data_IF_490527019994
#
_entry.id   IF_490527019994
#
_cell.length_a   1.000
_cell.length_b   1.000
_cell.length_c   1.000
_cell.angle_alpha   90.00
_cell.angle_beta   90.00
_cell.angle_gamma   90.00
#
_symmetry.space_group_name_H-M   'P 1'
#
loop_
_entity.id
_entity.type
_entity.pdbx_description
1 polymer ?
#
# COMPACT_ATOMS: atom_id res chain seq x y z
N UNK A 1 34.70 3.82 27.52
CA UNK A 1 32.98 2.85 27.41
C UNK A 1 32.46 3.70 26.91
N UNK A 2 31.97 3.25 25.21
CA UNK A 2 30.86 3.44 24.64
C UNK A 2 29.09 3.25 25.33
N UNK A 3 29.07 4.29 25.30
CA UNK A 3 27.29 4.15 25.59
C UNK A 3 26.88 3.19 24.47
N UNK A 4 25.91 2.52 24.83
CA UNK A 4 25.06 1.90 23.71
C UNK A 4 24.04 2.90 23.17
N UNK A 5 24.31 3.02 21.80
CA UNK A 5 22.98 3.83 21.05
C UNK A 5 21.63 3.89 21.93
N UNK A 6 20.61 4.78 21.97
CA UNK A 6 19.20 4.98 22.77
C UNK A 6 18.37 3.77 21.35
N UNK A 7 17.90 2.92 22.17
CA UNK A 7 16.89 1.87 21.22
C UNK A 7 15.86 2.62 20.89
N UNK A 8 15.52 3.72 20.28
CA UNK A 8 14.30 4.69 19.66
C UNK A 8 13.32 3.51 19.54
N UNK A 9 11.86 3.55 19.21
CA UNK A 9 10.95 2.99 18.56
C UNK A 9 11.04 3.32 17.20
N UNK A 10 11.43 2.22 16.28
CA UNK A 10 11.62 2.25 14.99
C UNK A 10 10.26 1.85 14.04
N UNK A 11 9.42 1.21 14.69
CA UNK A 11 7.85 0.26 14.18
C UNK A 11 6.79 0.82 15.11
N UNK A 12 5.93 1.34 14.92
CA UNK A 12 4.97 1.15 15.72
C UNK A 12 3.46 0.77 15.05
N UNK A 13 2.65 -0.03 15.26
CA UNK A 13 1.66 -0.79 14.70
C UNK A 13 0.17 -0.62 15.91
N UNK A 14 -0.44 0.25 15.42
CA UNK A 14 -2.03 0.05 16.97
C UNK A 14 -2.84 -0.32 15.91
N UNK A 15 -3.72 -0.92 16.33
CA UNK A 15 -4.67 -2.11 15.97
C UNK A 15 -5.96 -1.81 16.86
N UNK A 16 -7.31 -1.25 16.49
CA UNK A 16 -8.86 -1.49 17.25
C UNK A 16 -8.16 -0.39 18.36
N UNK A 17 -7.80 0.75 18.36
CA UNK A 17 -7.57 1.61 19.39
C UNK A 17 -8.62 2.88 18.62
N UNK A 18 -9.11 3.50 19.81
CA UNK A 18 -9.30 4.96 19.65
C UNK A 18 -8.62 5.82 20.12
N UNK A 19 -8.46 7.01 19.34
CA UNK A 19 -7.17 7.94 19.25
C UNK A 19 -7.69 9.63 19.14
N UNK A 20 -9.36 9.47 19.80
CA UNK A 20 -10.23 10.87 19.61
C UNK A 20 -9.79 12.06 20.20
N UNK A 21 -9.38 11.35 21.66
CA UNK A 21 -8.76 12.40 22.42
C UNK A 21 -7.17 12.43 22.72
N UNK A 22 -6.75 11.88 21.72
CA UNK A 22 -5.11 12.20 21.72
C UNK A 22 -4.63 13.14 21.36
N UNK A 23 -3.49 13.16 22.00
CA UNK A 23 -2.56 14.13 21.33
C UNK A 23 -1.32 13.84 20.70
N UNK A 24 -0.58 14.74 18.94
CA UNK A 24 0.38 13.62 18.25
C UNK A 24 1.87 13.52 19.55
N UNK A 25 1.88 12.46 19.13
CA UNK A 25 3.20 11.81 19.86
C UNK A 25 4.48 11.81 19.21
N UNK A 26 6.00 12.77 19.26
CA UNK A 26 6.69 12.75 18.65
C UNK A 26 7.30 11.47 18.64
N UNK A 27 7.80 11.31 17.99
CA UNK A 27 8.51 9.58 17.63
C UNK A 27 9.61 9.89 16.40
N UNK A 28 10.75 10.39 17.28
CA UNK A 28 11.81 11.02 16.04
C UNK A 28 12.45 9.96 15.12
N UNK A 29 12.39 9.12 16.10
CA UNK A 29 12.88 7.55 15.35
C UNK A 29 11.70 6.55 14.50
N UNK A 30 10.54 6.57 14.63
CA UNK A 30 10.01 6.05 13.42
C UNK A 30 9.96 6.14 12.47
N UNK A 31 10.01 5.23 11.44
CA UNK A 31 10.73 4.90 10.23
C UNK A 31 9.43 4.06 9.61
N UNK A 32 8.33 3.28 10.63
CA UNK A 32 7.42 2.89 9.90
C UNK A 32 6.17 2.94 10.98
N UNK A 33 4.69 3.20 10.41
CA UNK A 33 3.37 3.54 10.83
C UNK A 33 2.25 2.75 10.34
N UNK A 34 1.59 1.93 11.21
CA UNK A 34 0.26 0.82 10.93
C UNK A 34 -0.57 1.68 11.51
N UNK A 35 -1.28 2.01 10.95
CA UNK A 35 -3.01 2.23 11.65
C UNK A 35 -3.89 1.10 11.08
N UNK A 36 -4.52 0.60 11.60
CA UNK A 36 -5.29 -0.39 11.78
C UNK A 36 -6.76 -0.66 12.66
N UNK A 37 -8.13 -0.44 12.15
CA UNK A 37 -9.24 -0.23 12.60
C UNK A 37 -8.93 0.78 13.94
N UNK A 38 -8.53 1.69 13.09
CA UNK A 38 -8.35 2.81 14.07
C UNK A 38 -9.34 4.20 14.18
N UNK A 39 -9.64 4.73 15.51
CA UNK A 39 -10.18 5.58 15.40
C UNK A 39 -10.02 7.15 15.43
N UNK A 40 -9.74 8.00 14.82
CA UNK A 40 -8.94 9.45 14.83
C UNK A 40 -9.96 9.80 13.84
N UNK A 41 -10.10 11.86 14.40
CA UNK A 41 -10.70 12.84 13.53
C UNK A 41 -9.53 12.92 12.65
N UNK A 42 -9.81 13.62 11.24
CA UNK A 42 -8.81 13.70 10.05
C UNK A 42 -7.80 14.68 10.32
N UNK A 43 -8.31 15.84 11.32
CA UNK A 43 -7.20 16.50 11.65
C UNK A 43 -6.25 16.04 12.48
N UNK A 44 -6.83 15.55 13.42
CA UNK A 44 -5.52 14.89 14.54
C UNK A 44 -4.79 13.71 13.87
N UNK A 45 -5.57 12.91 12.32
CA UNK A 45 -4.22 12.04 11.87
C UNK A 45 -3.72 13.00 11.18
N UNK A 46 -3.84 14.10 10.31
CA UNK A 46 -3.01 14.76 9.36
C UNK A 46 -2.10 15.45 10.34
N UNK A 47 -1.79 16.21 11.69
CA UNK A 47 -1.27 16.57 12.83
C UNK A 47 0.00 15.60 13.25
N UNK A 48 -0.82 14.27 13.41
CA UNK A 48 0.27 12.69 13.60
C UNK A 48 1.02 12.49 12.59
N UNK A 49 0.54 12.57 11.30
CA UNK A 49 1.47 12.47 10.09
C UNK A 49 2.28 13.24 9.74
N UNK A 50 2.35 14.68 10.43
CA UNK A 50 3.30 15.62 10.23
C UNK A 50 4.68 15.26 10.05
N UNK A 51 5.69 15.78 9.90
CA UNK A 51 6.94 15.83 9.25
C UNK A 51 7.56 16.72 10.99
N UNK A 52 7.25 16.87 11.79
CA UNK A 52 7.77 17.83 13.13
C UNK A 52 7.50 16.65 13.79
N UNK A 53 6.90 15.89 13.94
CA UNK A 53 6.42 14.83 14.91
C UNK A 53 7.06 13.26 14.40
N UNK A 54 7.36 13.11 13.08
CA UNK A 54 7.68 11.73 12.56
C UNK A 54 8.57 12.26 11.92
N UNK A 55 9.67 12.76 12.13
CA UNK A 55 10.65 13.30 10.56
C UNK A 55 11.64 12.07 10.22
N UNK A 56 11.57 10.81 10.41
CA UNK A 56 12.20 9.55 10.00
C UNK A 56 11.65 8.96 9.33
N UNK A 57 9.79 9.04 9.54
CA UNK A 57 9.04 8.25 8.48
C UNK A 57 9.08 7.87 6.88
N UNK A 58 9.47 6.57 6.82
CA UNK A 58 9.33 5.96 5.50
C UNK A 58 7.92 5.38 5.04
N UNK A 59 7.29 4.64 5.88
CA UNK A 59 6.45 4.10 5.42
C UNK A 59 4.82 3.66 6.23
N UNK A 60 4.06 4.22 5.43
CA UNK A 60 2.89 4.52 6.25
C UNK A 60 1.40 3.30 5.85
N UNK A 61 1.01 2.65 6.87
CA UNK A 61 -0.17 1.97 6.29
C UNK A 61 -1.33 2.16 7.14
N UNK A 62 -2.44 3.13 6.64
CA UNK A 62 -3.56 2.67 7.02
C UNK A 62 -4.33 1.55 6.55
N UNK A 63 -5.18 1.13 7.39
CA UNK A 63 -6.19 -0.02 6.87
C UNK A 63 -7.73 0.26 7.84
N UNK A 64 -8.50 0.97 7.62
CA UNK A 64 -10.01 0.87 8.15
C UNK A 64 -10.13 1.62 9.35
N UNK A 65 -9.13 2.91 8.95
CA UNK A 65 -9.17 3.86 9.34
C UNK A 65 -10.66 5.06 9.82
N UNK A 66 -10.83 4.74 10.56
CA UNK A 66 -12.59 5.76 11.02
C UNK A 66 -11.87 7.44 11.54
N UNK A 67 -13.20 8.21 10.78
CA UNK A 67 -13.38 9.19 11.97
C UNK A 67 -14.61 9.52 12.75
N UNK A 68 -14.54 9.64 14.16
CA UNK A 68 -16.10 9.25 15.12
C UNK A 68 -16.91 10.23 14.59
N UNK A 69 -16.59 11.34 13.73
CA UNK A 69 -17.82 12.55 13.59
C UNK A 69 -18.22 12.44 12.24
N UNK A 70 -17.92 11.18 11.12
CA UNK A 70 -18.49 11.26 9.90
C UNK A 70 -18.44 9.59 9.53
N UNK A 71 -19.60 9.27 9.55
CA UNK A 71 -19.81 7.43 8.62
C UNK A 71 -19.25 7.50 7.32
N UNK A 72 -17.80 7.01 7.41
CA UNK A 72 -17.06 7.02 6.19
C UNK A 72 -15.28 7.43 6.48
N UNK A 73 -14.55 7.59 5.74
CA UNK A 73 -13.23 7.35 5.69
C UNK A 73 -12.69 8.77 5.68
N UNK A 74 -11.78 9.40 6.48
CA UNK A 74 -11.53 10.54 7.01
C UNK A 74 -11.00 11.10 5.49
N UNK A 75 -11.49 12.26 5.59
CA UNK A 75 -10.76 13.10 4.35
C UNK A 75 -9.06 13.25 4.72
N UNK A 76 -8.15 12.90 3.56
CA UNK A 76 -6.85 12.71 4.22
C UNK A 76 -6.42 14.09 3.26
N UNK A 77 -5.63 14.88 4.06
CA UNK A 77 -4.88 15.91 3.72
C UNK A 77 -3.46 15.93 3.75
N UNK A 78 -2.98 14.99 2.87
CA UNK A 78 -1.28 15.25 3.49
C UNK A 78 -0.50 15.98 2.66
N UNK A 79 0.09 16.52 3.41
CA UNK A 79 1.30 17.80 3.43
C UNK A 79 2.58 17.72 2.37
N UNK A 80 2.97 18.67 1.59
CA UNK A 80 4.16 18.37 0.60
C UNK A 80 5.18 17.88 1.69
N UNK A 81 5.74 18.36 2.39
CA UNK A 81 6.69 17.74 3.65
C UNK A 81 6.55 16.50 4.23
N UNK A 82 5.42 15.93 4.23
CA UNK A 82 5.11 14.30 5.01
C UNK A 82 5.62 13.39 3.34
N UNK A 83 4.29 13.92 2.37
CA UNK A 83 5.10 13.23 1.03
C UNK A 83 6.05 13.09 0.62
N UNK A 84 7.10 14.23 0.85
CA UNK A 84 8.76 14.23 0.29
C UNK A 84 9.10 13.27 1.62
N UNK A 85 8.70 12.95 2.78
CA UNK A 85 9.87 12.03 3.17
C UNK A 85 9.45 10.96 3.63
N UNK A 86 8.44 10.72 3.08
CA UNK A 86 7.95 9.22 2.75
C UNK A 86 8.28 8.48 1.91
N UNK A 87 8.79 7.12 1.59
CA UNK A 87 9.19 6.34 0.33
C UNK A 87 8.00 5.53 0.08
N UNK A 88 6.72 5.05 0.97
CA UNK A 88 5.51 5.19 0.28
C UNK A 88 3.74 4.84 1.76
N UNK A 89 3.07 4.91 0.59
CA UNK A 89 2.07 4.54 1.86
C UNK A 89 1.02 3.55 1.21
N UNK A 90 0.20 2.89 2.02
CA UNK A 90 -0.49 1.78 1.94
C UNK A 90 -1.87 2.33 2.54
N UNK A 91 -2.82 1.57 1.51
CA UNK A 91 -4.28 2.42 2.04
C UNK A 91 -5.50 1.22 1.20
N UNK A 92 -6.79 1.48 2.22
CA UNK A 92 -7.73 0.41 1.42
C UNK A 92 -8.58 1.21 0.23
N UNK A 93 -8.85 0.23 -0.58
CA UNK A 93 -9.37 0.82 -1.82
C UNK A 93 -10.79 1.54 -1.89
N UNK A 94 -11.24 1.32 -0.73
CA UNK A 94 -12.22 2.22 -0.51
C UNK A 94 -11.92 3.79 -0.37
N UNK A 95 -10.87 3.74 -0.04
CA UNK A 95 -10.47 5.33 0.48
C UNK A 95 -10.43 5.93 -1.49
N UNK A 96 -9.82 5.07 -2.63
CA UNK A 96 -10.06 5.35 -3.46
C UNK A 96 -10.20 7.04 -3.88
N UNK A 97 -11.50 7.06 -4.10
CA UNK A 97 -12.46 8.00 -3.98
C UNK A 97 -11.87 9.93 -3.28
N UNK A 98 -11.40 8.92 -2.29
CA UNK A 98 -10.79 10.19 -1.25
C UNK A 98 -9.33 10.35 -1.22
N UNK A 99 -8.56 9.60 -2.42
CA UNK A 99 -7.16 9.64 -2.56
C UNK A 99 -7.03 9.53 -4.10
N UNK A 100 -8.26 9.67 -5.11
CA UNK A 100 -8.01 10.22 -6.26
C UNK A 100 -6.80 10.56 -6.53
N UNK A 101 -6.15 12.07 -6.24
CA UNK A 101 -5.12 12.62 -6.61
C UNK A 101 -4.38 11.39 -6.28
N UNK A 102 -4.15 11.05 -6.14
CA UNK A 102 -2.63 10.23 -5.33
C UNK A 102 -2.61 8.22 -6.03
N UNK A 103 -4.01 8.46 -6.30
CA UNK A 103 -4.14 6.96 -7.38
C UNK A 103 -2.96 6.54 -8.58
N UNK A 104 -2.34 7.30 -9.33
CA UNK A 104 -1.33 7.42 -10.13
C UNK A 104 0.01 7.82 -9.43
N UNK A 105 -0.10 8.18 -8.73
CA UNK A 105 1.11 8.72 -8.04
C UNK A 105 2.28 8.24 -7.93
N UNK A 106 3.41 8.69 -8.55
CA UNK A 106 4.88 7.76 -8.12
C UNK A 106 6.15 8.12 -7.27
N UNK A 107 5.33 9.53 -6.53
CA UNK A 107 6.26 9.99 -5.69
C UNK A 107 5.73 10.96 -4.51
N UNK A 108 4.75 10.13 -3.36
CA UNK A 108 5.54 8.67 -3.13
C UNK A 108 4.65 7.76 -3.64
N UNK A 109 4.81 6.54 -4.12
CA UNK A 109 4.03 5.88 -5.00
C UNK A 109 2.77 5.40 -2.98
N UNK A 110 1.41 5.06 -4.07
CA UNK A 110 0.61 4.87 -2.88
C UNK A 110 -0.14 3.52 -3.72
N UNK A 111 0.11 2.15 -2.58
CA UNK A 111 -0.22 0.88 -2.59
C UNK A 111 -1.92 0.98 -1.95
N UNK A 112 -2.75 0.19 -2.76
CA UNK A 112 -4.28 0.33 -2.79
C UNK A 112 -4.47 -0.90 -2.60
N UNK A 113 -4.96 -1.15 -1.71
CA UNK A 113 -5.32 -2.84 -1.66
C UNK A 113 -7.14 -2.77 -1.59
N UNK A 114 -7.02 -3.16 -3.22
CA UNK A 114 -8.84 -2.73 -4.07
C UNK A 114 -9.62 -4.32 -3.36
N UNK A 115 -10.73 -4.35 -3.11
CA UNK A 115 -11.72 -5.19 -3.31
C UNK A 115 -12.78 -4.81 -4.52
N UNK A 116 -12.98 -3.52 -4.79
CA UNK A 116 -14.08 -3.23 -5.38
C UNK A 116 -14.13 -1.57 -6.31
N UNK A 117 -12.61 -1.30 -6.25
CA UNK A 117 -12.36 -0.01 -7.41
C UNK A 117 -13.19 -0.03 -8.51
N UNK A 118 -13.85 1.04 -8.96
CA UNK A 118 -14.25 1.50 -10.21
C UNK A 118 -13.16 1.95 -11.03
N UNK A 119 -11.77 2.38 -10.96
CA UNK A 119 -10.55 2.27 -11.41
C UNK A 119 -9.43 2.14 -10.61
N UNK A 120 -8.54 1.60 -12.00
CA UNK A 120 -7.34 1.12 -11.29
C UNK A 120 -6.47 1.77 -10.94
N UNK A 121 -5.85 1.83 -10.09
CA UNK A 121 -4.52 2.67 -9.42
C UNK A 121 -3.34 2.13 -9.87
N UNK A 122 -2.23 3.13 -10.54
CA UNK A 122 -1.17 2.77 -10.63
C UNK A 122 -0.58 1.46 -9.69
N UNK A 123 -0.88 1.60 -8.18
CA UNK A 123 -0.02 0.23 -7.82
C UNK A 123 -0.98 -0.26 -6.62
N UNK A 124 -1.36 -1.42 -7.18
CA UNK A 124 -2.67 -2.21 -6.35
C UNK A 124 -1.98 -3.57 -5.93
N UNK A 125 -2.12 -3.80 -4.52
CA UNK A 125 -2.08 -4.97 -3.60
C UNK A 125 -3.51 -5.77 -3.57
N UNK A 126 -3.73 -6.45 -4.04
CA UNK A 126 -4.58 -7.86 -3.89
C UNK A 126 -4.37 -9.28 -2.70
N UNK A 127 -4.93 -9.36 -1.54
CA UNK A 127 -4.63 -9.40 -0.69
C UNK A 127 -5.25 -11.56 -0.59
N UNK A 128 -4.06 -11.99 -0.13
CA UNK A 128 -4.46 -13.21 -0.09
C UNK A 128 -6.32 -13.69 0.18
N UNK A 129 -6.95 -13.46 1.53
CA UNK A 129 -8.29 -13.56 1.58
C UNK A 129 -9.42 -12.98 0.76
N UNK A 130 -8.32 -12.56 -0.24
CA UNK A 130 -10.10 -12.10 -1.55
C UNK A 130 -9.75 -13.59 -2.60
N UNK A 131 -8.30 -14.53 -2.29
CA UNK A 131 -8.10 -16.03 -3.88
C UNK A 131 -8.89 -17.17 -2.36
N UNK A 132 -9.05 -16.90 -0.82
CA UNK A 132 -9.87 -17.63 -0.62
C UNK A 132 -11.16 -18.56 -1.29
N UNK A 133 -10.36 -19.82 -1.38
CA UNK A 133 -11.04 -20.93 -2.48
C UNK A 133 -11.19 -20.60 -3.84
N UNK A 134 -11.27 -21.84 -4.88
CA UNK A 134 -10.68 -21.43 -6.79
C UNK A 134 -12.06 -20.42 -7.37
N UNK A 135 -13.50 -20.16 -6.41
CA UNK A 135 -14.30 -18.98 -7.16
C UNK A 135 -14.18 -17.96 -6.99
N UNK A 136 -13.41 -17.73 -5.70
CA UNK A 136 -13.04 -16.10 -5.31
C UNK A 136 -12.05 -15.86 -6.28
N UNK A 137 -10.78 -16.88 -6.02
CA UNK A 137 -9.72 -16.62 -7.33
C UNK A 137 -9.79 -15.84 -8.50
N UNK A 138 -10.38 -16.98 -8.91
CA UNK A 138 -10.92 -17.23 -10.59
C UNK A 138 -11.74 -15.49 -10.96
N UNK A 139 -12.75 -15.52 -10.33
CA UNK A 139 -13.55 -14.12 -10.19
C UNK A 139 -13.17 -13.39 -9.98
N UNK A 140 -11.88 -13.07 -8.68
CA UNK A 140 -11.38 -11.83 -8.71
C UNK A 140 -9.77 -11.80 -9.93
N UNK A 141 -9.18 -12.70 -10.11
CA UNK A 141 -8.46 -12.39 -11.65
C UNK A 141 -9.35 -11.95 -12.81
N UNK A 142 -10.26 -12.50 -13.13
CA UNK A 142 -11.07 -12.05 -14.26
C UNK A 142 -11.17 -10.99 -13.91
N UNK A 143 -11.69 -10.45 -12.97
CA UNK A 143 -12.29 -8.77 -13.07
C UNK A 143 -11.16 -8.04 -12.82
N UNK A 144 -9.91 -8.26 -12.61
CA UNK A 144 -9.04 -7.10 -12.23
C UNK A 144 -8.19 -7.12 -13.13
N UNK A 145 -8.06 -8.37 -14.11
CA UNK A 145 -7.63 -8.70 -15.54
C UNK A 145 -8.43 -7.24 -16.61
N UNK A 146 -9.81 -7.91 -16.24
CA UNK A 146 -10.56 -7.15 -17.05
C UNK A 146 -9.99 -5.32 -16.96
N UNK A 147 -10.25 -5.17 -16.07
CA UNK A 147 -10.05 -3.72 -15.47
C UNK A 147 -8.58 -3.54 -16.67
N UNK A 148 -6.99 -4.07 -15.55
CA UNK A 148 -5.76 -3.88 -16.67
C UNK A 148 -6.24 -3.79 -18.15
N UNK A 149 -6.96 -4.65 -19.01
CA UNK A 149 -7.28 -4.51 -19.98
C UNK A 149 -7.84 -3.31 -20.32
N UNK A 150 -9.08 -2.57 -20.06
CA UNK A 150 -9.88 -1.46 -20.28
C UNK A 150 -8.93 -0.28 -19.42
N UNK A 151 -7.67 -0.09 -19.02
CA UNK A 151 -6.98 0.95 -18.00
C UNK A 151 -6.83 1.80 -19.03
N UNK A 152 -7.08 3.45 -18.94
CA UNK A 152 -6.43 4.10 -19.29
C UNK A 152 -4.68 4.25 -19.90
N UNK A 153 -4.33 4.23 -21.22
CA UNK A 153 -2.68 4.47 -20.90
C UNK A 153 -2.25 5.95 -20.15
N UNK A 154 -1.16 5.56 -19.24
CA UNK A 154 -0.62 6.78 -18.39
C UNK A 154 -0.03 7.31 -19.13
N UNK A 155 0.74 8.72 -19.31
CA UNK A 155 1.56 9.66 -19.91
C UNK A 155 2.78 9.20 -19.49
N UNK A 156 3.20 8.79 -18.57
CA UNK A 156 5.14 8.13 -18.12
C UNK A 156 4.46 6.80 -17.77
N UNK A 157 3.97 5.99 -18.41
CA UNK A 157 3.49 4.54 -17.97
C UNK A 157 4.63 3.88 -18.81
N UNK A 158 5.68 4.30 -19.50
CA UNK A 158 7.11 3.73 -19.91
C UNK A 158 8.22 3.84 -19.26
N UNK A 159 7.86 4.63 -18.26
CA UNK A 159 9.17 5.18 -17.14
C UNK A 159 8.60 4.44 -15.88
N UNK A 160 7.31 4.65 -15.64
CA UNK A 160 6.87 4.39 -14.28
C UNK A 160 5.52 3.26 -14.53
N UNK A 161 5.47 1.79 -15.01
CA UNK A 161 4.60 0.69 -15.44
C UNK A 161 4.11 0.96 -13.64
N UNK A 162 2.44 0.70 -14.09
CA UNK A 162 1.46 -0.06 -13.05
C UNK A 162 2.43 -1.12 -12.49
N UNK A 163 1.70 -1.20 -11.49
CA UNK A 163 2.30 -2.18 -10.80
C UNK A 163 0.93 -3.03 -9.73
N UNK A 164 0.56 -4.69 -10.28
CA UNK A 164 0.04 -5.48 -9.56
C UNK A 164 0.72 -6.86 -8.64
N UNK A 165 0.85 -6.17 -7.29
CA UNK A 165 1.35 -7.36 -6.11
C UNK A 165 0.17 -8.79 -6.07
N UNK A 166 0.32 -9.50 -6.31
CA UNK A 166 -0.21 -10.76 -5.86
C UNK A 166 0.51 -11.80 -4.82
N UNK A 167 -0.16 -12.23 -3.84
CA UNK A 167 -0.11 -12.87 -2.78
C UNK A 167 0.29 -14.63 -3.63
N UNK A 168 2.03 -14.81 -3.03
CA UNK A 168 2.03 -16.18 -3.33
C UNK A 168 1.20 -17.34 -3.00
N UNK A 169 0.51 -17.49 -2.16
CA UNK A 169 -0.65 -19.02 -1.95
C UNK A 169 -1.63 -18.96 -3.13
N UNK A 170 -1.68 -17.78 -3.87
CA UNK A 170 -2.21 -18.00 -5.70
C UNK A 170 -1.01 -19.04 -6.36
N UNK A 171 -0.34 -18.98 -6.21
CA UNK A 171 1.12 -19.67 -6.75
C UNK A 171 0.27 -21.24 -6.59
N UNK A 172 0.77 -21.25 -5.17
CA UNK A 172 0.09 -23.06 -4.55
C UNK A 172 -1.26 -23.54 -4.99
N UNK A 173 -2.44 -22.66 -5.10
CA UNK A 173 -3.62 -22.36 -5.14
C UNK A 173 -3.97 -22.89 -6.84
N UNK A 174 -3.29 -22.14 -7.96
CA UNK A 174 -3.02 -22.27 -8.88
C UNK A 174 -2.65 -23.87 -9.82
N UNK A 175 -1.29 -24.51 -8.80
CA UNK A 175 -0.59 -25.85 -8.32
C UNK A 175 -1.94 -27.05 -8.64
N UNK A 176 -2.45 -26.47 -7.49
CA UNK A 176 -3.83 -27.64 -7.20
C UNK A 176 -4.90 -27.45 -7.53
N UNK A 177 -5.45 -26.05 -8.38
CA UNK A 177 -6.34 -26.79 -9.24
C UNK A 177 -6.66 -25.54 -10.31
N UNK A 178 -6.73 -26.40 -11.63
CA UNK A 178 -6.61 -25.79 -12.90
C UNK A 178 -7.28 -25.28 -13.69
N UNK A 179 -8.92 -24.89 -12.99
CA UNK A 179 -9.40 -23.27 -12.72
C UNK A 179 -8.78 -22.08 -12.61
N UNK A 180 -7.80 -22.33 -11.74
CA UNK A 180 -7.30 -20.98 -11.03
C UNK A 180 -6.69 -20.85 -11.94
N UNK A 181 -5.43 -22.03 -12.38
CA UNK A 181 -4.32 -21.90 -13.45
C UNK A 181 -4.77 -20.97 -14.56
N UNK A 182 -5.98 -21.74 -15.07
CA UNK A 182 -6.94 -21.21 -16.59
C UNK A 182 -6.84 -19.75 -16.36
N UNK A 183 -7.31 -19.19 -14.98
CA UNK A 183 -7.78 -18.04 -14.71
C UNK A 183 -6.74 -16.98 -14.67
N UNK A 184 -5.34 -17.33 -13.52
CA UNK A 184 -4.00 -16.59 -13.62
C UNK A 184 -2.95 -16.51 -15.00
N UNK A 185 -3.41 -17.33 -15.80
CA UNK A 185 -2.48 -17.73 -16.58
C UNK A 185 -2.72 -16.06 -18.04
N UNK A 186 -4.10 -16.11 -18.61
CA UNK A 186 -4.64 -14.99 -18.62
C UNK A 186 -4.55 -13.71 -17.94
N UNK A 187 -4.23 -13.11 -17.02
CA UNK A 187 -4.38 -12.60 -16.07
C UNK A 187 -3.08 -12.26 -16.65
N UNK A 188 -1.59 -12.71 -16.36
CA UNK A 188 -0.73 -12.24 -16.35
C UNK A 188 0.04 -12.05 -17.82
N UNK A 189 -0.95 -13.12 -18.97
CA UNK A 189 -0.61 -12.08 -20.10
C UNK A 189 -1.47 -10.88 -20.23
N UNK A 190 -2.48 -10.59 -19.73
CA UNK A 190 -2.93 -8.87 -19.92
C UNK A 190 -2.19 -8.04 -19.58
N UNK A 191 -1.73 -8.50 -18.07
CA UNK A 191 -0.34 -7.22 -17.58
C UNK A 191 0.50 -7.26 -18.49
N UNK A 192 1.08 -8.21 -18.97
CA UNK A 192 2.40 -7.90 -19.81
C UNK A 192 1.99 -7.29 -21.00
N UNK A 193 0.91 -7.71 -21.77
CA UNK A 193 0.26 -7.22 -23.01
C UNK A 193 0.00 -5.69 -22.61
N UNK A 194 -0.04 -4.74 -21.75
CA UNK A 194 -0.52 -3.77 -20.74
C UNK A 194 0.63 -3.12 -20.38
N UNK A 195 1.66 -3.78 -20.31
CA UNK A 195 3.42 -3.60 -19.31
C UNK A 195 2.90 -3.03 -18.27
N UNK A 196 1.93 -3.82 -17.44
CA UNK A 196 2.16 -3.87 -16.07
C UNK A 196 3.21 -4.61 -15.12
N UNK A 197 3.72 -4.27 -14.10
CA UNK A 197 4.48 -4.76 -13.87
C UNK A 197 3.46 -5.78 -12.51
N UNK A 198 4.08 -7.44 -12.80
CA UNK A 198 3.74 -8.11 -11.13
C UNK A 198 4.79 -8.52 -10.59
N UNK A 199 4.24 -8.29 -9.19
CA UNK A 199 4.97 -8.72 -8.00
C UNK A 199 4.44 -9.30 -7.23
N UNK A 200 4.87 -10.49 -7.15
CA UNK A 200 4.84 -11.40 -6.11
C UNK A 200 5.05 -11.17 -4.86
N UNK A 201 4.78 -10.80 -3.96
CA UNK A 201 4.72 -10.97 -2.06
C UNK A 201 4.85 -12.27 -1.47
N UNK A 202 5.64 -12.60 -0.62
CA UNK A 202 5.40 -13.80 0.59
C UNK A 202 4.77 -13.02 1.55
N UNK A 203 3.89 -13.95 1.65
CA UNK A 203 2.77 -13.79 2.89
C UNK A 203 3.37 -14.04 4.31
N UNK A 204 3.36 -13.25 5.30
CA UNK A 204 3.95 -13.55 6.53
C UNK A 204 3.48 -14.97 7.24
N UNK A 205 3.85 -15.69 6.60
CA UNK A 205 4.36 -17.31 7.48
C UNK A 205 3.92 -17.42 8.41
N UNK A 206 2.90 -17.76 9.55
CA UNK A 206 2.54 -17.13 10.60
C UNK A 206 2.53 -15.89 11.31
N UNK A 207 1.38 -15.97 12.38
CA UNK A 207 1.73 -14.56 13.10
C UNK A 207 2.54 -14.00 13.68
N UNK A 208 3.95 -14.33 13.51
CA UNK A 208 5.24 -14.10 14.07
C UNK A 208 5.65 -12.64 12.53
N UNK A 209 4.77 -12.60 11.72
CA UNK A 209 4.76 -11.63 10.84
C UNK A 209 4.64 -9.81 10.59
N UNK A 210 4.01 -9.92 12.43
CA UNK A 210 3.94 -8.67 12.83
C UNK A 210 5.54 -7.58 12.62
N UNK A 211 6.33 -8.55 12.03
CA UNK A 211 7.94 -7.79 11.89
C UNK A 211 7.57 -6.66 10.43
N UNK A 212 6.72 -6.87 9.67
CA UNK A 212 6.77 -6.30 8.71
C UNK A 212 5.34 -5.50 8.76
N UNK A 213 5.65 -4.04 8.91
CA UNK A 213 4.06 -3.55 8.98
C UNK A 213 3.44 -2.78 7.89
N UNK A 214 4.37 -3.57 6.50
CA UNK A 214 4.28 -2.74 5.03
C UNK A 214 4.86 -4.06 4.45
N UNK A 215 4.29 -4.09 3.04
CA UNK A 215 4.76 -5.40 1.78
C UNK A 215 6.11 -4.82 1.83
N UNK A 216 7.34 -5.79 1.93
CA UNK A 216 8.43 -5.69 1.78
C UNK A 216 9.00 -5.38 0.54
N UNK A 217 8.55 -6.10 -0.57
CA UNK A 217 8.55 -6.16 -1.73
C UNK A 217 8.11 -4.86 -2.92
N UNK A 218 6.83 -4.19 -2.07
CA UNK A 218 6.61 -3.18 -2.66
C UNK A 218 7.22 -1.74 -1.60
N UNK A 219 8.26 -2.11 -0.57
CA UNK A 219 9.07 -1.28 0.15
C UNK A 219 10.10 -1.25 -0.93
N UNK A 220 10.62 -1.91 -1.49
CA UNK A 220 12.11 -2.50 -2.38
C UNK A 220 11.86 -1.20 -3.41
N UNK A 221 10.44 -2.02 -3.99
CA UNK A 221 10.06 -1.18 -5.32
C UNK A 221 10.06 0.37 -5.36
N UNK A 222 9.68 0.86 -3.94
CA UNK A 222 9.25 2.32 -3.49
C UNK A 222 10.76 2.97 -3.24
N UNK A 223 11.36 2.14 -2.89
CA UNK A 223 12.97 2.89 -2.81
C UNK A 223 13.67 2.33 -4.08
N UNK A 224 13.40 1.78 -5.42
CA UNK A 224 13.82 1.87 -6.37
C UNK A 224 13.93 3.45 -7.41
N UNK A 225 12.35 3.47 -6.72
CA UNK A 225 11.17 4.61 -7.86
C UNK A 225 12.66 5.67 -7.10
N UNK A 226 12.50 5.89 -5.63
CA UNK A 226 12.69 7.23 -5.28
C UNK A 226 14.41 7.34 -5.45
N UNK A 227 15.59 5.46 -5.60
CA UNK A 227 16.81 5.97 -6.03
C UNK A 227 17.06 6.73 -7.15
N UNK A 228 16.23 6.14 -8.06
CA UNK A 228 16.03 6.30 -9.95
C UNK A 228 15.69 8.36 -9.99
N UNK A 229 14.86 8.12 -9.33
CA UNK A 229 14.71 10.28 -8.87
C UNK A 229 15.64 10.89 -8.62
N UNK A 230 17.05 10.33 -7.94
CA UNK A 230 17.86 11.08 -7.06
C UNK A 230 18.78 11.14 -8.01
N UNK A 231 18.93 10.36 -8.94
CA UNK A 231 20.04 10.64 -10.11
C UNK A 231 19.19 11.40 -11.52
N UNK A 232 18.46 11.09 -11.69
CA UNK A 232 17.39 12.14 -12.28
C UNK A 232 17.86 13.53 -12.10
N UNK A 233 17.55 13.97 -11.09
CA UNK A 233 17.88 15.03 -10.61
C UNK A 233 19.15 16.05 -10.62
N UNK A 234 20.37 15.09 -10.50
CA UNK A 234 21.37 15.40 -10.40
C UNK A 234 22.40 15.36 -11.99
N UNK A 235 21.82 14.88 -12.83
CA UNK A 235 21.84 15.06 -14.25
C UNK A 235 20.94 16.61 -15.17
#
# INVERSE_FOLDING_TARGET
>A
MQRPAPVGLRRLSLVNVDLGASSPVSLPQLEQLRLERTIIPSALLTEWLDSAHLPSLKAVRLVAVYSALHAGAPSLHLSPAFLAQVDFVQTPGMSLEAMRDFAHSVNPPFLFASSLASLLPRHLILAPHQFEGVARATTTLRKVGAQVAKAPKLEDEAQHPRVILLPRALEALAAEDCRVEAALGPFVATCAERKARVIWHSEGENAASERDLVSREFWRYARELKAERALDRVR
#
